data_IF_293205352955
#
_entry.id   IF_293205352955
#
_cell.length_a   1.000
_cell.length_b   1.000
_cell.length_c   1.000
_cell.angle_alpha   90.00
_cell.angle_beta   90.00
_cell.angle_gamma   90.00
#
_symmetry.space_group_name_H-M   'P 1'
#
loop_
_entity.id
_entity.type
_entity.pdbx_description
1 polymer ?
#
# COMPACT_ATOMS: atom_id res chain seq x y z
N UNK A 1 73.04 56.39 -48.99
CA UNK A 1 74.36 56.75 -47.54
C UNK A 1 72.55 57.12 -46.33
N UNK A 2 71.63 56.69 -46.61
CA UNK A 2 70.16 56.66 -45.53
C UNK A 2 70.01 55.37 -45.17
N UNK A 3 70.18 54.43 -45.94
CA UNK A 3 69.77 53.13 -45.16
C UNK A 3 70.80 52.66 -44.32
N UNK A 4 72.07 53.14 -43.82
CA UNK A 4 73.02 52.42 -43.17
C UNK A 4 72.65 53.34 -41.83
N UNK A 5 72.58 55.01 -41.58
CA UNK A 5 71.56 55.56 -40.76
C UNK A 5 70.44 55.19 -40.09
N UNK A 6 69.54 54.82 -41.03
CA UNK A 6 68.36 54.02 -40.22
C UNK A 6 68.96 52.54 -39.31
N UNK A 7 69.51 52.08 -39.66
CA UNK A 7 70.11 50.47 -39.53
C UNK A 7 70.56 50.75 -37.95
N UNK A 8 71.59 51.71 -38.31
CA UNK A 8 72.05 52.11 -36.60
C UNK A 8 71.31 52.72 -35.64
N UNK A 9 70.32 53.49 -36.23
CA UNK A 9 69.19 54.07 -35.24
C UNK A 9 68.39 52.73 -34.79
N UNK A 10 68.41 51.81 -35.79
CA UNK A 10 67.35 50.53 -35.00
C UNK A 10 68.25 49.85 -33.75
N UNK A 11 69.53 49.74 -34.23
CA UNK A 11 70.51 49.07 -33.59
C UNK A 11 70.53 49.85 -32.07
N UNK A 12 70.39 50.84 -32.20
CA UNK A 12 70.67 51.86 -30.74
C UNK A 12 69.25 52.33 -30.03
N UNK A 13 68.12 51.42 -30.85
CA UNK A 13 67.17 51.55 -30.20
C UNK A 13 66.80 50.50 -29.82
N UNK A 14 66.95 49.42 -30.18
CA UNK A 14 67.78 48.14 -29.57
C UNK A 14 68.58 47.92 -28.41
N UNK A 15 69.63 48.59 -28.02
CA UNK A 15 70.33 48.45 -26.95
C UNK A 15 69.84 49.60 -25.73
N UNK A 16 68.71 50.64 -26.11
CA UNK A 16 68.03 50.99 -25.35
C UNK A 16 66.75 50.27 -24.86
N UNK A 17 66.39 49.51 -25.67
CA UNK A 17 64.72 48.38 -24.67
C UNK A 17 65.81 47.41 -23.92
N UNK A 18 66.89 46.89 -23.81
CA UNK A 18 67.91 45.89 -23.27
C UNK A 18 68.39 46.84 -22.04
N UNK A 19 68.50 48.02 -21.82
CA UNK A 19 69.67 48.56 -20.83
C UNK A 19 67.81 48.72 -19.35
N UNK A 20 68.12 48.05 -18.82
CA UNK A 20 67.42 47.70 -17.41
C UNK A 20 65.95 48.50 -16.73
N UNK A 21 65.27 47.03 -16.97
CA UNK A 21 64.34 46.97 -15.73
C UNK A 21 65.04 46.85 -14.37
N UNK A 22 65.47 47.70 -13.73
CA UNK A 22 65.44 47.12 -12.41
C UNK A 22 64.05 46.70 -11.76
N UNK A 23 63.82 45.45 -11.51
CA UNK A 23 63.04 45.31 -10.63
C UNK A 23 62.90 46.07 -8.70
N UNK A 24 62.32 46.24 -8.74
CA UNK A 24 61.45 46.76 -7.48
C UNK A 24 61.12 46.11 -6.53
N UNK A 25 62.41 45.89 -6.04
CA UNK A 25 62.40 44.37 -4.33
C UNK A 25 60.57 44.62 -4.16
N UNK A 26 59.59 43.97 -4.48
CA UNK A 26 58.65 43.80 -3.92
C UNK A 26 58.96 42.82 -2.61
N UNK A 27 58.34 43.34 -1.72
CA UNK A 27 59.05 42.71 -0.42
C UNK A 27 57.37 41.51 -0.69
N UNK A 28 58.19 40.53 -0.73
CA UNK A 28 56.93 39.77 -1.24
C UNK A 28 55.60 39.34 0.31
N UNK A 29 54.68 39.46 -0.12
CA UNK A 29 53.51 39.32 1.10
C UNK A 29 53.76 38.07 1.78
N UNK A 30 53.37 37.84 3.42
CA UNK A 30 53.80 36.58 3.92
C UNK A 30 53.04 36.14 3.64
N UNK A 31 52.99 34.53 3.37
CA UNK A 31 52.97 33.03 3.28
C UNK A 31 51.33 33.00 3.79
N UNK A 32 51.11 33.08 5.10
CA UNK A 32 50.26 33.50 5.93
C UNK A 32 49.04 34.15 5.25
N UNK A 33 49.02 34.96 4.71
CA UNK A 33 47.71 35.92 4.78
C UNK A 33 47.36 35.48 3.44
N UNK A 34 47.97 34.35 2.36
CA UNK A 34 47.58 33.80 1.05
C UNK A 34 46.60 32.13 1.60
N UNK A 35 47.32 31.50 2.70
CA UNK A 35 47.10 30.18 3.02
C UNK A 35 46.07 30.10 4.38
N UNK A 36 46.40 30.60 5.53
CA UNK A 36 45.76 30.92 6.60
C UNK A 36 44.24 30.99 7.34
N UNK A 37 43.83 30.88 7.70
CA UNK A 37 42.55 31.41 8.44
C UNK A 37 42.62 32.77 8.51
N UNK A 38 41.15 32.75 8.87
CA UNK A 38 41.43 34.67 9.06
C UNK A 38 41.59 34.63 10.26
N UNK A 39 41.38 33.92 11.07
CA UNK A 39 41.85 34.65 12.72
C UNK A 39 43.38 34.36 12.45
N UNK A 40 44.21 33.24 12.49
CA UNK A 40 45.44 33.14 12.33
C UNK A 40 46.19 34.84 10.95
N UNK A 41 45.74 34.85 9.98
CA UNK A 41 45.98 36.13 9.76
C UNK A 41 45.46 37.24 10.47
N UNK A 42 44.53 37.52 11.15
CA UNK A 42 44.63 38.74 12.02
C UNK A 42 45.73 38.51 12.99
N UNK A 43 46.19 37.32 13.57
CA UNK A 43 47.01 37.45 15.17
C UNK A 43 48.42 37.49 14.12
N UNK A 44 48.15 36.99 13.26
CA UNK A 44 49.93 37.70 12.60
C UNK A 44 50.26 38.99 12.19
N UNK A 45 49.31 39.72 11.79
CA UNK A 45 48.98 41.01 12.00
C UNK A 45 49.10 41.64 13.08
N UNK A 46 48.82 40.61 14.32
CA UNK A 46 48.76 41.76 15.71
C UNK A 46 50.44 41.35 16.08
N UNK A 47 51.08 40.03 15.71
CA UNK A 47 52.03 40.36 16.43
C UNK A 47 53.03 40.33 16.01
N UNK A 48 53.24 40.43 14.49
CA UNK A 48 54.57 41.09 13.80
C UNK A 48 54.35 42.56 13.45
N UNK A 49 53.42 43.55 13.08
CA UNK A 49 53.20 44.69 13.48
C UNK A 49 53.62 45.70 14.45
N UNK A 50 54.47 46.70 14.20
CA UNK A 50 54.95 47.39 15.52
C UNK A 50 54.18 48.34 15.97
N UNK A 51 54.19 48.91 16.84
CA UNK A 51 53.19 49.81 17.48
C UNK A 51 53.88 51.26 17.61
N UNK A 52 53.22 52.14 17.25
CA UNK A 52 54.32 53.37 17.49
C UNK A 52 52.71 54.53 17.80
N UNK A 53 53.39 55.28 19.26
CA UNK A 53 52.58 56.22 19.41
C UNK A 53 50.97 55.60 19.23
N UNK A 54 51.00 54.25 20.52
CA UNK A 54 49.08 53.72 20.17
C UNK A 54 48.64 53.21 18.58
N UNK A 55 49.47 53.57 17.86
CA UNK A 55 49.04 52.90 16.66
C UNK A 55 49.85 51.97 16.13
N UNK A 56 48.90 51.14 15.88
CA UNK A 56 49.86 49.59 15.12
C UNK A 56 50.26 50.60 13.24
N UNK A 57 51.31 49.91 12.63
CA UNK A 57 51.72 50.39 11.51
C UNK A 57 51.61 49.08 10.90
N UNK A 58 50.13 49.41 10.04
CA UNK A 58 50.35 47.85 9.13
C UNK A 58 50.74 48.32 7.61
N UNK A 59 51.05 47.85 6.90
CA UNK A 59 51.42 47.92 5.23
C UNK A 59 50.13 47.84 4.89
N UNK A 60 50.01 48.80 3.69
CA UNK A 60 48.81 48.61 3.07
C UNK A 60 48.47 47.37 2.08
N UNK A 61 49.09 46.84 1.39
CA UNK A 61 49.24 45.56 1.13
C UNK A 61 48.14 44.33 1.49
N UNK A 62 49.19 44.64 2.63
CA UNK A 62 49.00 43.44 3.72
C UNK A 62 47.08 43.52 4.40
N UNK A 63 46.72 44.83 4.76
CA UNK A 63 45.75 45.65 4.78
C UNK A 63 44.46 44.86 3.94
N UNK A 64 45.14 45.98 3.01
CA UNK A 64 44.21 45.54 1.60
C UNK A 64 43.71 43.70 1.54
N UNK A 65 44.80 42.65 1.43
CA UNK A 65 44.57 41.73 1.47
C UNK A 65 43.79 41.12 2.52
N UNK A 66 43.49 41.20 4.04
CA UNK A 66 42.95 40.87 4.50
C UNK A 66 42.14 41.43 4.51
N UNK A 67 41.58 42.46 4.38
CA UNK A 67 40.13 43.22 3.80
C UNK A 67 39.62 42.40 2.69
N UNK A 68 39.84 41.89 1.70
CA UNK A 68 39.74 41.40 0.45
C UNK A 68 39.44 40.07 1.37
N UNK A 69 40.25 39.14 1.74
CA UNK A 69 39.77 37.67 2.70
C UNK A 69 38.40 37.59 3.10
N UNK A 70 38.52 39.25 4.43
CA UNK A 70 37.25 39.19 4.72
C UNK A 70 35.92 39.10 4.41
N UNK A 71 35.88 40.02 3.18
CA UNK A 71 34.82 40.08 2.57
C UNK A 71 34.21 39.04 1.60
N UNK A 72 35.16 38.44 0.92
CA UNK A 72 35.35 36.72 0.41
C UNK A 72 34.93 35.60 1.29
N UNK A 73 35.54 36.03 2.96
CA UNK A 73 34.66 34.81 3.41
C UNK A 73 33.47 35.37 4.43
N UNK A 74 32.69 36.65 4.31
CA UNK A 74 31.78 36.79 4.51
C UNK A 74 30.74 36.70 3.28
N UNK A 75 31.21 36.83 2.03
CA UNK A 75 30.12 36.51 0.72
C UNK A 75 29.99 34.80 0.82
N UNK A 76 31.05 34.42 1.04
CA UNK A 76 30.90 32.56 1.08
C UNK A 76 29.85 32.41 2.25
N UNK A 77 30.01 32.71 2.97
CA UNK A 77 28.92 32.65 3.88
C UNK A 77 27.80 33.03 3.86
N UNK A 78 27.48 33.93 3.45
CA UNK A 78 26.36 34.44 2.36
C UNK A 78 25.29 33.42 1.36
N UNK A 79 26.84 32.99 0.67
CA UNK A 79 26.12 32.41 -0.50
C UNK A 79 25.61 30.57 0.40
N UNK A 80 26.76 30.13 1.39
CA UNK A 80 26.13 28.52 1.62
C UNK A 80 24.69 28.71 2.26
N UNK A 81 24.63 30.08 3.23
CA UNK A 81 23.03 30.40 4.05
C UNK A 81 21.98 30.37 3.25
N UNK A 82 22.10 31.29 1.82
CA UNK A 82 21.00 30.96 0.65
C UNK A 82 21.03 29.44 0.29
N UNK A 83 22.30 28.86 -0.31
CA UNK A 83 22.09 27.60 -0.71
C UNK A 83 21.48 26.56 0.19
N UNK A 84 21.67 26.55 1.74
CA UNK A 84 21.34 26.04 2.53
C UNK A 84 19.72 26.38 2.64
N UNK A 85 19.13 27.66 2.36
CA UNK A 85 17.72 27.89 2.96
C UNK A 85 17.37 27.36 1.28
N UNK A 86 17.54 27.28 0.18
CA UNK A 86 17.19 26.74 -1.18
C UNK A 86 17.19 24.94 -0.65
N UNK A 87 18.14 24.49 -0.46
CA UNK A 87 17.73 23.04 -0.26
C UNK A 87 17.08 22.15 0.83
N UNK A 88 16.61 23.93 2.31
CA UNK A 88 16.06 23.70 3.21
C UNK A 88 14.16 23.92 2.55
N UNK A 89 14.22 24.59 1.59
CA UNK A 89 12.63 24.51 0.88
C UNK A 89 12.01 23.80 -0.10
N UNK A 90 13.38 23.07 -0.96
CA UNK A 90 13.14 21.88 -1.68
C UNK A 90 12.97 20.61 -0.76
N UNK A 91 13.60 20.28 0.28
CA UNK A 91 13.17 19.09 1.34
C UNK A 91 12.09 19.36 1.91
N UNK A 92 11.47 20.34 2.28
CA UNK A 92 10.34 20.92 2.76
C UNK A 92 9.15 20.72 1.61
N UNK A 93 9.58 20.57 0.41
CA UNK A 93 8.17 20.91 -1.16
C UNK A 93 7.79 18.98 -0.85
N UNK A 94 9.42 18.59 -0.72
CA UNK A 94 9.64 16.91 -0.83
C UNK A 94 8.83 16.42 0.29
N UNK A 95 8.68 16.63 1.37
CA UNK A 95 7.95 16.22 2.48
C UNK A 95 6.56 16.35 2.30
N UNK A 96 6.65 17.20 1.66
CA UNK A 96 4.91 17.63 1.70
C UNK A 96 4.23 16.74 0.44
N UNK A 97 4.98 16.38 -0.78
CA UNK A 97 5.01 15.43 -1.78
C UNK A 97 4.67 14.68 -0.89
N UNK A 98 5.48 13.97 -0.29
CA UNK A 98 5.26 13.02 0.20
C UNK A 98 4.48 12.11 0.84
N UNK A 99 3.81 13.23 1.92
CA UNK A 99 2.81 13.11 2.93
C UNK A 99 1.75 13.51 1.92
N UNK A 100 1.32 13.87 0.75
CA UNK A 100 -0.12 14.24 0.38
C UNK A 100 0.21 12.32 -0.08
N UNK A 101 1.07 11.67 -1.19
CA UNK A 101 1.45 10.46 -1.68
C UNK A 101 0.85 9.59 -0.58
N UNK A 102 1.38 9.54 0.72
CA UNK A 102 0.96 8.82 1.80
C UNK A 102 -0.42 8.79 1.96
N UNK A 103 -1.25 9.91 1.88
CA UNK A 103 -2.78 10.28 2.25
C UNK A 103 -3.32 9.81 0.98
N UNK A 104 -2.64 9.86 -0.33
CA UNK A 104 -3.24 9.08 -1.40
C UNK A 104 -3.12 7.64 -1.19
N UNK A 105 -1.98 7.25 -0.86
CA UNK A 105 -2.32 5.51 -0.67
C UNK A 105 -2.83 5.10 0.09
N UNK A 106 -2.91 5.57 1.41
CA UNK A 106 -3.78 5.12 2.07
C UNK A 106 -5.22 5.31 1.93
N UNK A 107 -5.51 6.53 0.87
CA UNK A 107 -7.15 6.60 0.75
C UNK A 107 -7.17 5.35 -0.58
N UNK A 108 -6.30 5.31 -1.62
CA UNK A 108 -6.68 3.72 -2.24
C UNK A 108 -6.38 2.71 -1.53
N UNK A 109 -5.55 2.52 -0.68
CA UNK A 109 -5.92 1.11 -0.18
C UNK A 109 -6.97 0.86 0.68
N UNK A 110 -7.40 1.88 1.71
CA UNK A 110 -8.95 1.64 2.11
C UNK A 110 -9.96 1.31 1.08
N UNK A 111 -10.01 2.22 -0.56
CA UNK A 111 -10.73 2.02 -1.26
C UNK A 111 -10.98 0.54 -2.01
N UNK A 112 -9.44 -0.32 -1.51
CA UNK A 112 -9.42 -1.56 -2.40
C UNK A 112 -9.35 -2.59 -1.11
N UNK A 113 -9.51 -2.15 0.35
CA UNK A 113 -9.87 -3.14 1.41
C UNK A 113 -11.17 -3.19 0.79
N UNK A 114 -12.01 -2.00 1.00
CA UNK A 114 -13.51 -2.12 0.66
C UNK A 114 -13.99 -2.88 -0.50
N UNK A 115 -13.53 -2.79 -1.72
CA UNK A 115 -13.99 -3.76 -2.91
C UNK A 115 -13.16 -4.98 -2.99
N UNK A 116 -12.25 -5.17 -2.57
CA UNK A 116 -11.33 -6.59 -2.20
C UNK A 116 -12.33 -7.30 -1.29
N UNK A 117 -13.10 -6.48 -0.18
CA UNK A 117 -13.66 -7.38 0.74
C UNK A 117 -15.58 -7.40 0.63
N UNK A 118 -15.89 -6.74 -0.54
CA UNK A 118 -17.17 -6.83 -1.25
C UNK A 118 -17.45 -7.43 -2.52
N UNK A 119 -18.78 -7.67 -1.99
CA UNK A 119 -19.35 -8.48 -3.15
C UNK A 119 -20.09 -8.07 -3.70
N UNK A 120 -20.40 -7.60 -5.06
CA UNK A 120 -22.47 -7.30 -5.21
C UNK A 120 -22.97 -8.67 -5.08
N UNK A 121 -23.96 -8.24 -4.44
CA UNK A 121 -25.04 -9.29 -4.19
C UNK A 121 -26.21 -7.95 -4.96
N UNK A 122 -27.04 -8.31 -5.96
CA UNK A 122 -27.97 -8.16 -6.57
C UNK A 122 -27.72 -6.24 -6.72
N UNK A 123 -27.07 -5.65 -6.35
CA UNK A 123 -26.63 -4.63 -6.75
C UNK A 123 -25.97 -3.70 -5.71
N UNK A 124 -26.43 -4.63 -4.70
CA UNK A 124 -25.60 -3.71 -3.30
C UNK A 124 -24.68 -4.55 -3.22
N UNK A 125 -23.02 -4.11 -2.40
CA UNK A 125 -21.80 -3.95 -1.97
C UNK A 125 -22.18 -4.52 -0.48
N UNK A 126 -21.90 -6.34 -0.71
CA UNK A 126 -21.70 -6.84 0.54
C UNK A 126 -20.44 -7.59 1.41
N UNK A 127 -20.07 -7.91 1.75
CA UNK A 127 -19.06 -8.24 2.51
C UNK A 127 -18.68 -9.91 2.60
N UNK A 128 -17.70 -10.33 2.18
CA UNK A 128 -17.34 -11.55 2.04
C UNK A 128 -18.11 -12.22 2.89
N UNK A 129 -17.56 -11.80 3.94
CA UNK A 129 -17.90 -12.63 5.03
C UNK A 129 -19.58 -12.99 5.36
N UNK A 130 -20.21 -11.75 5.20
CA UNK A 130 -21.64 -11.51 5.26
C UNK A 130 -22.22 -12.58 4.28
N UNK A 131 -21.84 -12.92 2.89
CA UNK A 131 -22.06 -13.57 1.99
C UNK A 131 -22.20 -15.23 2.36
N UNK A 132 -20.79 -15.24 2.64
CA UNK A 132 -20.28 -17.05 3.46
C UNK A 132 -21.63 -16.98 4.16
N UNK A 133 -21.98 -16.28 5.24
CA UNK A 133 -22.61 -16.64 6.20
C UNK A 133 -24.03 -16.67 5.98
N UNK A 134 -24.28 -15.76 5.06
CA UNK A 134 -25.71 -15.85 4.57
C UNK A 134 -25.62 -17.27 3.42
N UNK A 135 -25.26 -17.60 2.90
CA UNK A 135 -25.16 -18.43 1.63
C UNK A 135 -25.23 -19.86 2.20
N UNK A 136 -24.00 -20.14 3.53
CA UNK A 136 -24.65 -21.06 4.11
C UNK A 136 -26.04 -21.11 5.56
N UNK A 137 -26.11 -20.35 5.75
CA UNK A 137 -27.88 -20.28 6.18
C UNK A 137 -28.48 -20.54 5.17
N UNK A 138 -28.75 -20.42 4.24
CA UNK A 138 -29.76 -20.56 2.77
C UNK A 138 -29.38 -22.38 2.67
N UNK A 139 -28.45 -22.80 2.54
CA UNK A 139 -28.29 -24.16 2.50
C UNK A 139 -28.98 -25.16 3.47
N UNK A 140 -28.29 -24.33 4.92
CA UNK A 140 -28.64 -25.10 6.08
C UNK A 140 -30.04 -24.56 6.05
N UNK A 141 -30.84 -23.80 5.98
CA UNK A 141 -32.42 -23.76 5.70
C UNK A 141 -32.92 -25.20 4.84
N UNK A 142 -32.65 -24.83 3.36
CA UNK A 142 -32.93 -26.17 2.34
C UNK A 142 -32.63 -27.40 2.67
N UNK A 143 -31.32 -27.53 3.51
CA UNK A 143 -31.06 -28.80 4.07
C UNK A 143 -31.87 -29.51 5.12
N UNK A 144 -32.70 -28.89 6.02
CA UNK A 144 -32.88 -28.83 7.29
C UNK A 144 -34.86 -29.34 6.53
N UNK A 145 -35.26 -28.79 5.43
CA UNK A 145 -36.18 -28.68 5.01
C UNK A 145 -36.57 -29.88 4.16
N UNK A 146 -35.50 -30.37 3.54
CA UNK A 146 -35.20 -31.32 2.74
C UNK A 146 -35.14 -32.74 3.74
N UNK A 147 -34.31 -32.69 4.43
CA UNK A 147 -34.52 -33.70 6.05
C UNK A 147 -36.13 -33.67 6.36
N UNK A 148 -36.39 -33.06 6.77
CA UNK A 148 -37.83 -32.70 7.80
C UNK A 148 -38.78 -33.54 6.73
N UNK A 149 -38.94 -33.14 5.21
CA UNK A 149 -39.59 -33.69 3.74
C UNK A 149 -39.37 -35.22 3.53
N UNK A 150 -37.98 -35.91 4.28
CA UNK A 150 -37.56 -36.79 3.88
C UNK A 150 -38.03 -37.62 4.92
N UNK A 151 -38.29 -37.57 5.83
CA UNK A 151 -38.71 -37.81 7.10
C UNK A 151 -40.13 -38.02 6.93
N UNK A 152 -41.17 -37.03 7.01
CA UNK A 152 -42.15 -37.55 6.75
C UNK A 152 -42.66 -38.59 5.47
N UNK A 153 -42.04 -38.13 4.31
CA UNK A 153 -41.98 -38.56 3.26
C UNK A 153 -42.11 -40.86 3.40
N UNK A 154 -40.75 -41.32 4.43
CA UNK A 154 -40.80 -42.52 5.19
C UNK A 154 -41.99 -42.89 6.41
N UNK A 155 -42.05 -41.64 6.87
CA UNK A 155 -43.25 -41.94 7.73
C UNK A 155 -44.71 -42.38 6.97
N UNK A 156 -45.15 -41.36 5.85
CA UNK A 156 -46.01 -41.75 4.99
C UNK A 156 -45.94 -42.66 4.55
N UNK A 157 -44.99 -42.98 3.76
CA UNK A 157 -44.83 -44.92 3.02
C UNK A 157 -44.91 -46.02 3.94
N UNK A 158 -44.44 -45.71 4.84
CA UNK A 158 -44.59 -46.86 6.21
C UNK A 158 -45.99 -46.94 6.60
N UNK A 159 -47.00 -46.28 6.95
CA UNK A 159 -47.98 -45.87 6.90
C UNK A 159 -48.90 -46.71 5.99
N UNK A 160 -48.90 -46.23 4.97
CA UNK A 160 -49.68 -46.46 3.54
C UNK A 160 -49.37 -48.05 3.56
N UNK A 161 -48.04 -48.36 3.33
CA UNK A 161 -47.78 -49.84 3.28
C UNK A 161 -48.54 -50.52 4.34
N UNK A 162 -48.51 -50.10 5.64
CA UNK A 162 -49.18 -51.00 6.61
C UNK A 162 -50.71 -50.91 6.24
N UNK A 163 -51.32 -49.89 5.96
CA UNK A 163 -52.65 -49.61 5.59
C UNK A 163 -53.37 -50.93 4.32
N UNK A 164 -52.12 -51.03 3.29
CA UNK A 164 -52.39 -51.48 1.88
C UNK A 164 -52.54 -53.01 2.33
N UNK A 165 -51.34 -53.26 3.66
CA UNK A 165 -51.52 -54.84 3.93
C UNK A 165 -53.06 -54.96 5.21
N UNK A 166 -53.13 -53.89 5.91
CA UNK A 166 -54.52 -54.30 6.76
C UNK A 166 -55.91 -54.56 6.32
N UNK A 167 -55.78 -53.38 4.74
CA UNK A 167 -57.09 -53.91 3.77
C UNK A 167 -56.93 -55.06 2.95
N UNK A 168 -56.21 -55.62 2.70
CA UNK A 168 -55.82 -56.77 2.00
C UNK A 168 -56.06 -58.26 3.14
N UNK A 169 -55.80 -58.20 4.53
CA UNK A 169 -56.26 -58.80 4.92
C UNK A 169 -58.08 -59.17 5.37
N UNK A 170 -58.26 -57.87 5.62
CA UNK A 170 -59.35 -57.48 6.05
C UNK A 170 -60.62 -58.27 4.41
N UNK A 171 -60.24 -57.73 3.73
CA UNK A 171 -60.62 -58.61 2.20
C UNK A 171 -60.43 -59.62 2.11
N UNK A 172 -59.27 -60.66 2.69
CA UNK A 172 -59.06 -61.58 2.69
C UNK A 172 -60.37 -62.62 3.71
N UNK A 173 -60.39 -61.80 4.78
CA UNK A 173 -61.34 -62.65 6.26
C UNK A 173 -62.87 -62.60 5.53
N UNK A 174 -62.95 -61.28 4.78
CA UNK A 174 -64.40 -60.90 4.29
C UNK A 174 -65.09 -61.89 3.30
N UNK A 175 -64.16 -62.20 1.97
CA UNK A 175 -64.24 -63.33 1.40
C UNK A 175 -64.26 -64.48 1.96
N UNK A 176 -64.07 -65.04 3.17
CA UNK A 176 -63.63 -65.98 3.73
C UNK A 176 -65.65 -66.11 4.64
N UNK A 177 -65.32 -65.41 5.15
CA UNK A 177 -66.53 -64.92 6.06
C UNK A 177 -67.86 -64.96 4.84
N UNK A 178 -67.86 -64.67 3.72
CA UNK A 178 -68.96 -64.63 2.79
C UNK A 178 -69.18 -65.80 2.39
N UNK A 179 -67.88 -66.87 2.15
CA UNK A 179 -67.69 -68.25 1.76
C UNK A 179 -68.41 -68.93 2.97
N UNK A 180 -67.95 -68.86 3.46
CA UNK A 180 -68.82 -70.18 5.32
C UNK A 180 -69.95 -69.17 5.34
N UNK A 181 -70.28 -67.94 5.42
CA UNK A 181 -71.94 -68.08 5.57
C UNK A 181 -72.87 -68.53 4.72
N UNK A 182 -72.04 -68.85 3.36
CA UNK A 182 -72.73 -69.10 2.27
C UNK A 182 -72.85 -70.29 2.53
N UNK A 183 -72.24 -71.16 2.79
CA UNK A 183 -71.57 -72.58 3.01
C UNK A 183 -72.75 -72.92 4.53
N UNK A 184 -72.59 -72.28 5.18
CA UNK A 184 -73.65 -72.15 6.61
C UNK A 184 -75.06 -72.58 6.02
N UNK A 185 -75.66 -71.51 5.31
CA UNK A 185 -76.75 -70.83 4.50
C UNK A 185 -77.52 -72.54 3.54
N UNK A 186 -76.28 -73.05 3.24
CA UNK A 186 -76.66 -74.40 2.28
C UNK A 186 -76.90 -75.48 2.90
N UNK A 187 -76.03 -75.57 3.94
CA UNK A 187 -75.96 -76.63 5.17
C UNK A 187 -77.64 -76.34 5.62
N UNK A 188 -77.46 -75.37 6.20
CA UNK A 188 -78.94 -75.16 6.97
C UNK A 188 -80.37 -75.46 5.91
N UNK A 189 -80.28 -74.89 4.71
CA UNK A 189 -81.54 -75.20 3.62
C UNK A 189 -81.30 -77.10 3.51
N UNK A 190 -80.24 -77.59 3.24
CA UNK A 190 -79.89 -79.13 2.88
C UNK A 190 -80.84 -79.69 4.19
N UNK A 191 -80.25 -79.09 5.89
CA UNK A 191 -80.43 -79.70 6.63
C UNK A 191 -82.09 -79.69 6.88
N UNK A 192 -83.16 -78.59 6.52
CA UNK A 192 -84.56 -78.21 6.92
C UNK A 192 -85.05 -78.94 5.72
N UNK A 193 -84.58 -79.41 4.64
CA UNK A 193 -85.10 -80.07 3.26
C UNK A 193 -84.85 -81.58 4.15
N UNK A 194 -84.03 -81.86 4.71
CA UNK A 194 -83.98 -83.09 5.21
C UNK A 194 -85.13 -83.84 6.23
N UNK A 195 -84.91 -82.77 7.17
CA UNK A 195 -85.79 -82.99 8.26
C UNK A 195 -87.25 -82.93 7.78
N UNK A 196 -87.55 -82.08 6.43
CA UNK A 196 -89.27 -82.22 6.52
C UNK A 196 -89.36 -83.36 5.39
N UNK A 197 -88.31 -83.45 4.99
CA UNK A 197 -88.34 -85.20 4.11
C UNK A 197 -88.57 -86.16 5.30
N UNK A 198 -88.20 -86.71 6.59
CA UNK A 198 -88.01 -87.30 7.57
C UNK A 198 -89.51 -86.70 7.99
N UNK A 199 -90.49 -85.61 7.88
CA UNK A 199 -91.46 -85.75 8.63
C UNK A 199 -92.63 -85.98 7.79
N UNK A 200 -91.94 -85.41 6.57
CA UNK A 200 -93.54 -86.13 5.59
C UNK A 200 -93.43 -87.75 4.89
N UNK A 201 -92.83 -88.18 5.75
CA UNK A 201 -92.72 -89.74 5.44
C UNK A 201 -92.85 -90.47 3.93
N UNK A 202 -91.96 -89.95 3.18
CA UNK A 202 -91.37 -90.20 1.98
C UNK A 202 -89.69 -90.72 1.86
#
# INVERSE_FOLDING_TARGET
>A
MKFSKIFQLAGLILVLILLNVNPSASQNLPDVLNEATLDEQYKYLHDETRIYNNFRAIREDMFQKIRRNSIDSLNRAYQKIAAEIQHKEQAVAEKNAMALLLVEMEAERDQAILDRDSLFLLGLPVSKTFYNVLLWSVIGILAVLAFAAFIMFFRSNKITRQKTKDLKELQVEYDEYRKTSRERFEQQSIDHFNELKRLKGI
#
